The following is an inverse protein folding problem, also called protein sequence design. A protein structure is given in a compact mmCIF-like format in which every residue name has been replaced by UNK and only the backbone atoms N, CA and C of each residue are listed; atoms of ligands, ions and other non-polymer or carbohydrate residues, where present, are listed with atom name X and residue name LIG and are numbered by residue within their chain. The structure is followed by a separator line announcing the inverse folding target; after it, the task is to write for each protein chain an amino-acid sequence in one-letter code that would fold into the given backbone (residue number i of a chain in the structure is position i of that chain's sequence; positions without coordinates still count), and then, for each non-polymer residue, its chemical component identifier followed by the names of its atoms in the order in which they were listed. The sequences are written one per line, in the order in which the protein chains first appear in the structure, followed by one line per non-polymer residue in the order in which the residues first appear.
data_IF_977795829751
#
_entry.id   IF_977795829751
#
_cell.length_a   1.000
_cell.length_b   1.000
_cell.length_c   1.000
_cell.angle_alpha   90.00
_cell.angle_beta   90.00
_cell.angle_gamma   90.00
#
_symmetry.space_group_name_H-M   'P 1'
#
loop_
_entity.id
_entity.type
_entity.pdbx_description
1 polymer ?
#
# COMPACT_ATOMS: atom_id res chain seq x y z
N UNK A 1 3.23 2.06 16.66
CA UNK A 1 2.95 1.02 15.59
C UNK A 1 1.50 0.64 15.52
N UNK A 2 1.37 1.36 13.92
CA UNK A 2 0.15 0.74 13.72
C UNK A 2 0.27 -0.35 12.55
N UNK A 3 -0.91 -1.90 13.38
CA UNK A 3 -1.03 -2.41 12.17
C UNK A 3 -2.63 -2.56 11.79
N UNK A 4 -2.95 -3.21 10.52
CA UNK A 4 -4.19 -3.21 10.19
C UNK A 4 -4.33 -4.29 8.63
N UNK A 5 -5.19 -5.23 8.50
CA UNK A 5 -5.66 -5.59 7.21
C UNK A 5 -6.57 -5.43 6.48
N UNK A 6 -6.26 -5.11 5.06
CA UNK A 6 -7.35 -4.48 4.13
C UNK A 6 -7.01 -5.38 2.56
N UNK A 7 -8.40 -6.38 2.13
CA UNK A 7 -8.25 -6.60 1.07
C UNK A 7 -7.00 -8.11 1.06
N UNK A 8 -6.47 -9.05 2.24
CA UNK A 8 -5.60 -9.65 2.42
C UNK A 8 -3.96 -8.99 1.70
N UNK A 9 -4.29 -7.69 2.11
CA UNK A 9 -2.68 -6.85 2.77
C UNK A 9 -2.55 -6.52 4.02
N UNK A 10 -1.71 -6.86 4.52
CA UNK A 10 -1.05 -6.52 5.67
C UNK A 10 0.14 -5.20 5.84
N UNK A 11 -0.86 -4.11 6.47
CA UNK A 11 -0.69 -2.97 6.56
C UNK A 11 0.24 -2.78 7.74
N UNK A 12 1.60 -2.38 7.78
CA UNK A 12 2.24 -2.14 8.78
C UNK A 12 2.95 -0.33 8.69
N UNK A 13 2.50 0.57 9.54
CA UNK A 13 3.09 1.87 9.39
C UNK A 13 3.48 2.24 11.02
N UNK A 14 4.41 3.14 10.96
CA UNK A 14 4.27 4.01 12.27
C UNK A 14 4.64 5.86 12.02
N UNK A 15 3.59 6.40 12.77
CA UNK A 15 3.52 7.89 12.81
C UNK A 15 4.60 8.46 13.65
N UNK A 16 5.80 9.29 13.08
CA UNK A 16 6.62 9.89 13.93
C UNK A 16 6.19 11.46 13.85
N UNK A 17 6.73 12.10 14.72
CA UNK A 17 6.62 13.74 14.62
C UNK A 17 8.29 13.84 14.34
N UNK A 18 8.20 14.31 13.36
CA UNK A 18 9.68 15.19 12.22
C UNK A 18 10.77 16.14 13.05
N UNK A 19 11.38 15.25 13.88
CA UNK A 19 12.19 15.99 14.69
C UNK A 19 12.94 17.23 14.05
N UNK A 20 13.08 17.49 12.76
CA UNK A 20 13.67 18.68 11.86
C UNK A 20 12.87 19.69 11.52
N UNK A 21 11.10 19.28 11.33
CA UNK A 21 10.78 20.05 11.28
C UNK A 21 9.26 20.32 11.87
N UNK A 22 9.13 21.66 12.76
CA UNK A 22 8.75 21.32 13.66
C UNK A 22 6.80 21.41 13.77
N UNK A 23 6.50 21.10 13.04
CA UNK A 23 4.85 20.31 12.50
C UNK A 23 4.62 19.85 11.25
N UNK A 24 5.47 18.55 11.10
CA UNK A 24 5.42 17.37 10.21
C UNK A 24 5.41 16.27 11.13
N UNK A 25 5.05 15.51 10.67
CA UNK A 25 4.38 13.88 10.89
C UNK A 25 5.01 12.98 9.52
N UNK A 26 5.76 12.29 10.02
CA UNK A 26 6.01 11.37 8.89
C UNK A 26 5.52 9.86 9.62
N UNK A 27 5.52 9.33 8.63
CA UNK A 27 4.83 8.24 8.29
C UNK A 27 6.05 7.02 7.49
N UNK A 28 6.01 5.87 8.10
CA UNK A 28 7.06 4.58 7.20
C UNK A 28 6.57 4.11 7.30
N UNK A 29 6.05 3.35 6.36
CA UNK A 29 5.68 1.85 6.47
C UNK A 29 5.56 0.63 5.65
N UNK A 30 5.09 -0.75 5.25
CA UNK A 30 4.85 -1.54 4.43
C UNK A 30 4.25 -2.06 4.56
N UNK A 31 3.78 -2.48 2.99
CA UNK A 31 2.60 -3.30 2.75
C UNK A 31 3.02 -4.90 1.88
N UNK A 32 2.18 -5.72 2.88
CA UNK A 32 2.84 -7.79 2.70
C UNK A 32 1.61 -7.81 1.86
N UNK A 33 1.34 -8.52 0.90
CA UNK A 33 0.49 -9.05 0.57
C UNK A 33 0.31 -10.50 1.29
N UNK A 34 -0.51 -11.20 1.55
CA UNK A 34 -0.70 -12.33 2.13
C UNK A 34 -1.69 -13.00 1.32
N UNK A 35 -1.85 -12.83 -0.46
CA UNK A 35 -3.10 -13.65 -1.02
C UNK A 35 -1.74 -14.67 -1.60
N UNK A 36 -0.45 -14.67 -2.24
CA UNK A 36 0.27 -15.73 -3.09
C UNK A 36 1.14 -16.93 -2.01
N UNK A 37 0.83 -18.03 -1.47
CA UNK A 37 2.10 -19.16 -1.37
C UNK A 37 3.13 -19.32 -2.17
N UNK A 38 2.93 -18.63 -3.45
CA UNK A 38 3.80 -19.19 -4.64
C UNK A 38 4.86 -18.53 -5.33
N UNK A 39 4.45 -16.76 -4.84
CA UNK A 39 4.72 -15.89 -5.61
C UNK A 39 5.37 -14.93 -4.34
N UNK A 40 6.23 -14.44 -4.55
CA UNK A 40 7.10 -13.76 -3.23
C UNK A 40 6.64 -12.19 -3.37
N UNK A 41 5.41 -11.64 -3.07
CA UNK A 41 4.91 -10.32 -3.02
C UNK A 41 6.10 -9.70 -2.15
N UNK A 42 6.85 -8.83 -2.62
CA UNK A 42 8.14 -7.98 -2.43
C UNK A 42 7.37 -7.00 -1.35
N UNK A 43 7.57 -7.08 -0.25
CA UNK A 43 6.95 -6.30 0.89
C UNK A 43 7.35 -4.76 0.07
N UNK A 44 6.30 -3.57 -0.28
CA UNK A 44 6.21 -2.69 -0.35
C UNK A 44 6.56 -1.45 0.22
N UNK A 45 7.67 -0.48 0.76
CA UNK A 45 7.72 0.11 1.36
C UNK A 45 7.07 1.38 0.88
N UNK A 46 6.59 2.08 1.82
CA UNK A 46 5.40 3.41 1.78
C UNK A 46 6.58 4.71 2.44
N UNK A 47 6.56 5.77 2.31
CA UNK A 47 6.91 6.93 2.78
C UNK A 47 6.38 8.07 2.87
N UNK A 48 5.52 8.78 3.81
CA UNK A 48 4.38 10.01 3.63
C UNK A 48 4.80 10.69 4.70
N UNK A 49 4.69 12.10 4.51
CA UNK A 49 4.60 13.26 5.05
C UNK A 49 3.85 14.45 5.16
N UNK A 50 2.82 14.72 6.68
CA UNK A 50 2.12 15.34 6.53
C UNK A 50 1.95 16.73 7.67
N UNK A 51 1.52 17.62 7.52
CA UNK A 51 1.29 18.62 8.84
C UNK A 51 0.48 18.21 9.76
N UNK A 52 -0.30 17.31 10.14
CA UNK A 52 -1.50 16.92 10.56
C UNK A 52 -1.55 15.47 10.33
N UNK A 53 -1.35 14.68 11.87
CA UNK A 53 -1.94 13.32 12.00
C UNK A 53 -2.86 12.49 10.84
N UNK A 54 -3.65 13.27 11.23
CA UNK A 54 -4.96 12.96 10.47
C UNK A 54 -4.59 12.99 8.82
N UNK A 55 -3.76 14.02 8.17
CA UNK A 55 -3.41 14.02 6.92
C UNK A 55 -2.58 12.57 6.35
N UNK A 56 -1.50 12.75 7.74
CA UNK A 56 -1.19 11.02 7.46
C UNK A 56 -1.63 9.87 7.11
N UNK A 57 -2.18 9.78 8.12
CA UNK A 57 -3.44 8.79 7.57
C UNK A 57 -4.32 8.65 6.81
N UNK A 58 -4.45 9.70 5.96
CA UNK A 58 -5.50 9.88 5.07
C UNK A 58 -4.68 9.38 3.28
N UNK A 59 -3.14 10.01 3.55
CA UNK A 59 -2.17 9.82 2.37
C UNK A 59 -1.92 8.28 2.57
N UNK A 60 -1.53 7.52 3.65
CA UNK A 60 -1.74 6.12 3.69
C UNK A 60 -2.73 5.17 3.31
N UNK A 61 -3.60 6.03 3.60
CA UNK A 61 -5.05 5.01 2.87
C UNK A 61 -5.37 5.41 1.43
N UNK A 62 -5.07 6.03 1.08
CA UNK A 62 -4.79 6.48 -0.49
C UNK A 62 -4.03 5.86 -1.60
N UNK A 63 -2.69 5.35 -0.74
CA UNK A 63 -1.38 4.88 -1.37
C UNK A 63 -2.11 3.75 -1.25
N UNK A 64 -2.75 2.35 -0.69
CA UNK A 64 -2.76 1.54 -0.29
C UNK A 64 -4.00 1.51 -1.29
N UNK A 65 -5.17 2.37 -1.22
CA UNK A 65 -6.37 1.97 -2.30
C UNK A 65 -5.64 2.13 -3.49
N UNK A 66 -5.08 3.06 -3.75
CA UNK A 66 -3.99 2.99 -5.27
C UNK A 66 -3.33 1.52 -5.82
N UNK A 67 -2.68 1.01 -4.56
CA UNK A 67 -1.96 -0.21 -4.92
C UNK A 67 -2.71 -1.32 -4.67
N UNK A 68 -3.65 -1.52 -4.19
CA UNK A 68 -4.49 -2.30 -4.42
C UNK A 68 -4.95 -2.47 -5.60
N UNK A 69 -6.00 -1.58 -5.88
CA UNK A 69 -6.85 -1.07 -7.51
C UNK A 69 -5.54 -1.37 -8.13
N UNK A 70 -4.31 -0.85 -8.78
CA UNK A 70 -3.24 -1.18 -9.65
C UNK A 70 -3.04 -2.58 -9.14
N UNK A 71 -2.50 -3.16 -8.21
CA UNK A 71 -2.14 -4.71 -8.17
C UNK A 71 -3.65 -6.07 -8.99
N UNK A 72 -4.70 -5.43 -8.28
CA UNK A 72 -5.89 -5.94 -8.63
C UNK A 72 -6.54 -5.63 -10.29
N UNK A 73 -6.12 -4.33 -10.93
CA UNK A 73 -5.99 -4.33 -12.31
C UNK A 73 -4.91 -5.20 -13.21
N UNK A 74 -3.97 -4.89 -12.67
CA UNK A 74 -2.71 -5.72 -13.63
C UNK A 74 -3.67 -7.75 -13.33
N UNK A 75 -3.64 -7.99 -12.41
CA UNK A 75 -4.33 -9.14 -12.23
C UNK A 75 -5.63 -9.77 -13.10
N UNK A 76 -6.22 -8.79 -13.34
CA UNK A 76 -7.52 -8.95 -14.19
C UNK A 76 -6.84 -8.75 -15.31
N UNK A 77 -6.21 -8.09 -15.89
CA UNK A 77 -5.93 -7.76 -17.60
C UNK A 77 -4.84 -9.06 -17.44
N UNK A 78 -3.85 -9.41 -16.82
CA UNK A 78 -3.01 -10.50 -17.49
C UNK A 78 -4.06 -12.00 -17.40
N UNK A 79 -5.38 -12.10 -17.27
CA UNK A 79 -6.29 -12.99 -16.73
C UNK A 79 -7.22 -12.75 -18.42
N UNK A 80 -7.45 -11.79 -18.75
CA UNK A 80 -8.32 -10.86 -19.99
C UNK A 80 -7.31 -11.36 -20.99
N UNK A 81 -6.33 -11.07 -21.45
CA UNK A 81 -5.40 -11.63 -22.08
C UNK A 81 -5.24 -13.43 -23.04
N UNK A 82 -5.54 -14.12 -22.30
CA UNK A 82 -5.45 -15.27 -22.91
C UNK A 82 -7.29 -15.87 -23.45
N UNK A 83 -8.04 -14.97 -24.03
CA UNK A 83 -9.25 -15.49 -24.52
C UNK A 83 -9.32 -14.09 -25.77
N UNK A 84 -8.30 -14.35 -26.42
CA UNK A 84 -8.37 -13.37 -28.12
C UNK A 84 -7.71 -14.07 -28.84
N UNK A 85 -7.26 -15.74 -29.08
CA UNK A 85 -6.45 -16.08 -29.87
C UNK A 85 -7.12 -17.12 -30.20
N UNK A 86 -8.48 -16.92 -31.61
CA UNK A 86 -9.19 -17.56 -32.00
C UNK A 86 -10.15 -17.02 -32.56
N UNK A 87 -9.51 -16.14 -33.87
CA UNK A 87 -10.59 -16.77 -35.54
C UNK A 87 -9.18 -16.66 -36.41
#
# INVERSE_FOLDING_TARGET
MTEYDYKSFKIHYEIHPDKTKKNLYTADGYICCTLDQGVPVLPRQFHTEYITRDGVQKEIRKLIENYIDFEWQEFHDMQGEKISRGD
#
